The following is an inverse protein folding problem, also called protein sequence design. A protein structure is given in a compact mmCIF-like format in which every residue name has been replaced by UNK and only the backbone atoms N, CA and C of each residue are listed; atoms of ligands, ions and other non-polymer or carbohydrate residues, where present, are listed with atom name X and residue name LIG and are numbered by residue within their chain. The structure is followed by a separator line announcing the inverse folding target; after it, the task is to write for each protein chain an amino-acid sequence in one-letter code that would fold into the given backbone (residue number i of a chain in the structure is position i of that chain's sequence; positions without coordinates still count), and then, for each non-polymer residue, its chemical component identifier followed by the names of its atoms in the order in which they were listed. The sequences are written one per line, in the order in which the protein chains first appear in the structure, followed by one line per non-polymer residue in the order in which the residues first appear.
data_IF_229747623688
#
_entry.id   IF_229747623688
#
_cell.length_a   1.000
_cell.length_b   1.000
_cell.length_c   1.000
_cell.angle_alpha   90.00
_cell.angle_beta   90.00
_cell.angle_gamma   90.00
#
_symmetry.space_group_name_H-M   'P 1'
#
loop_
_entity.id
_entity.type
_entity.pdbx_description
1 polymer ?
#
# COMPACT_ATOMS: atom_id res chain seq x y z
N UNK A 1 18.65 -6.91 -11.13
CA UNK A 1 17.13 -6.99 -10.36
C UNK A 1 16.71 -5.78 -9.58
N UNK A 2 15.28 -5.44 -9.05
CA UNK A 2 14.96 -4.38 -8.52
C UNK A 2 14.78 -4.36 -7.16
N UNK A 3 14.95 -5.76 -6.61
CA UNK A 3 14.63 -5.87 -4.76
C UNK A 3 16.28 -5.23 -3.83
N UNK A 4 16.79 -5.27 -4.79
CA UNK A 4 18.17 -4.55 -4.00
C UNK A 4 18.51 -3.48 -3.31
N UNK A 5 17.00 -2.59 -4.31
CA UNK A 5 16.72 -1.20 -3.60
C UNK A 5 15.59 -1.61 -2.75
N UNK A 6 15.20 -2.30 -2.05
CA UNK A 6 14.68 -2.26 -0.31
C UNK A 6 15.60 -3.34 0.48
N UNK A 7 16.28 -3.12 0.34
CA UNK A 7 17.46 -3.47 1.64
C UNK A 7 17.71 -2.15 2.42
N UNK A 8 17.52 -2.72 3.45
CA UNK A 8 17.75 -1.64 4.74
C UNK A 8 16.30 -1.50 5.51
N UNK A 9 16.50 -0.54 6.25
CA UNK A 9 15.40 0.03 7.23
C UNK A 9 14.98 1.20 6.78
N UNK A 10 13.04 0.55 6.84
CA UNK A 10 12.42 1.38 6.42
C UNK A 10 11.50 1.92 7.39
N UNK A 11 10.83 3.30 7.35
CA UNK A 11 9.13 3.56 8.04
C UNK A 11 8.14 3.73 6.86
N UNK A 12 7.16 3.11 7.67
CA UNK A 12 5.83 2.67 6.94
C UNK A 12 5.13 3.79 7.82
N UNK A 13 4.07 4.94 6.91
CA UNK A 13 3.12 5.60 7.56
C UNK A 13 1.78 5.30 6.33
N UNK A 14 1.22 4.41 7.02
CA UNK A 14 -0.43 3.77 6.45
C UNK A 14 -1.46 4.95 7.28
N UNK A 15 -2.13 5.82 6.34
CA UNK A 15 -3.68 6.19 6.53
C UNK A 15 -4.60 5.27 5.78
N UNK A 16 -5.12 4.81 7.16
CA UNK A 16 -6.19 3.63 6.47
C UNK A 16 -7.69 4.47 6.58
N UNK A 17 -8.88 3.84 5.75
CA UNK A 17 -9.81 4.25 5.55
C UNK A 17 -10.24 3.74 6.92
N UNK A 18 -11.39 4.64 7.92
CA UNK A 18 -12.40 3.33 8.84
C UNK A 18 -13.57 2.46 8.20
N UNK A 19 -12.80 1.88 8.36
CA UNK A 19 -14.21 0.45 7.95
C UNK A 19 -15.09 0.14 9.07
N UNK A 20 -16.32 0.11 8.59
CA UNK A 20 -17.50 0.14 10.17
C UNK A 20 -17.98 -1.61 10.08
N UNK A 21 -17.10 -2.11 9.26
CA UNK A 21 -17.64 -3.87 8.59
C UNK A 21 -15.62 -4.03 8.63
N UNK A 22 -15.77 -5.75 8.72
CA UNK A 22 -14.71 -6.44 8.13
C UNK A 22 -15.02 -6.83 6.73
N UNK A 23 -14.39 -6.50 6.14
CA UNK A 23 -13.65 -6.96 4.13
C UNK A 23 -13.85 -8.12 4.11
N UNK A 24 -14.75 -9.21 4.16
CA UNK A 24 -14.15 -10.03 3.26
C UNK A 24 -14.03 -9.99 1.98
N UNK A 25 -13.27 -10.19 0.78
CA UNK A 25 -13.18 -9.89 -0.30
C UNK A 25 -12.08 -9.61 -1.45
N UNK A 26 -11.37 -9.14 -2.11
CA UNK A 26 -10.27 -9.02 -2.72
C UNK A 26 -9.42 -8.04 -2.14
N UNK A 27 -8.50 -7.76 -2.11
CA UNK A 27 -7.01 -6.38 -1.75
C UNK A 27 -6.01 -7.04 -3.20
N UNK A 28 -6.25 -5.14 -3.78
CA UNK A 28 -4.56 -5.02 -4.05
C UNK A 28 -4.02 -3.80 -3.73
N UNK A 29 -2.96 -3.56 -4.24
CA UNK A 29 -2.03 -2.58 -3.83
C UNK A 29 -0.72 -2.75 -5.18
N UNK A 30 -0.77 -0.71 -4.88
CA UNK A 30 0.30 -0.47 -5.99
C UNK A 30 0.98 0.47 -5.26
N UNK A 31 2.36 -0.24 -5.58
CA UNK A 31 3.67 1.14 -5.10
C UNK A 31 4.25 1.30 -6.17
N UNK A 32 4.60 2.31 -6.05
CA UNK A 32 5.69 3.56 -7.38
C UNK A 32 7.13 4.06 -6.32
N UNK A 33 8.07 3.93 -6.69
CA UNK A 33 8.97 4.36 -6.22
C UNK A 33 9.11 5.74 -6.74
N UNK A 34 9.18 6.82 -5.37
CA UNK A 34 9.78 8.14 -5.46
C UNK A 34 11.35 7.99 -5.34
N UNK A 35 12.13 8.09 -6.07
CA UNK A 35 13.49 7.90 -6.21
C UNK A 35 13.90 6.44 -5.22
N UNK A 36 15.08 6.71 -4.77
CA UNK A 36 15.65 5.57 -3.87
C UNK A 36 15.05 5.13 -2.50
N UNK A 37 14.87 6.22 -2.35
CA UNK A 37 14.56 6.17 -0.83
C UNK A 37 13.17 6.61 -0.47
N UNK A 38 12.27 6.48 -1.42
CA UNK A 38 10.96 6.44 -0.92
C UNK A 38 9.57 5.85 -1.94
N UNK A 39 8.72 5.03 -1.42
CA UNK A 39 7.94 4.60 -2.06
C UNK A 39 6.33 4.91 -1.48
N UNK A 40 5.55 5.77 -3.00
CA UNK A 40 4.14 5.63 -2.21
C UNK A 40 3.04 4.85 -2.73
N UNK A 41 2.47 4.12 -1.74
CA UNK A 41 1.67 2.81 -1.77
C UNK A 41 0.17 3.52 -1.82
N UNK A 42 -0.88 2.74 -2.43
CA UNK A 42 -2.25 2.69 -2.46
C UNK A 42 -2.79 1.72 -2.83
N UNK A 43 -3.97 0.69 -1.54
CA UNK A 43 -4.34 -0.27 -1.16
C UNK A 43 -5.84 -0.19 -1.67
N UNK A 44 -6.56 -0.88 -2.34
CA UNK A 44 -8.03 -0.67 -3.04
C UNK A 44 -8.53 -2.37 -2.68
N UNK A 45 -9.98 -2.48 -2.11
CA UNK A 45 -10.05 -3.55 -1.81
C UNK A 45 -11.66 -4.25 -2.62
N UNK A 46 -11.83 -4.95 -2.66
CA UNK A 46 -13.58 -5.26 -3.29
C UNK A 46 -14.19 -6.52 -2.74
N UNK A 47 -15.63 -5.88 -2.59
CA UNK A 47 -16.42 -7.17 -1.65
C UNK A 47 -17.37 -7.87 -2.75
N UNK A 48 -17.33 -7.34 -4.07
CA UNK A 48 -17.68 -8.28 -5.12
C UNK A 48 -17.00 -8.89 -6.42
N UNK A 49 -16.00 -9.80 -5.13
CA UNK A 49 -15.05 -10.75 -6.28
C UNK A 49 -14.36 -10.11 -6.95
N UNK A 50 -13.93 -8.17 -7.07
CA UNK A 50 -13.26 -7.42 -7.78
C UNK A 50 -13.82 -6.61 -9.01
N UNK A 51 -15.14 -6.53 -9.48
CA UNK A 51 -16.19 -6.10 -10.06
C UNK A 51 -15.88 -4.93 -9.80
N UNK A 52 -15.91 -4.32 -8.35
CA UNK A 52 -15.62 -2.59 -8.18
C UNK A 52 -14.45 -2.36 -6.97
N UNK A 53 -14.02 -1.56 -6.93
CA UNK A 53 -12.87 -1.52 -6.11
C UNK A 53 -12.88 0.05 -5.86
N UNK A 54 -13.02 -0.15 -4.09
CA UNK A 54 -13.13 1.12 -3.27
C UNK A 54 -11.74 1.37 -2.95
N UNK A 55 -11.41 2.79 -2.34
CA UNK A 55 -9.98 2.67 -1.65
C UNK A 55 -9.68 2.40 -0.09
N UNK A 56 -8.96 1.78 0.18
CA UNK A 56 -8.26 1.35 1.46
C UNK A 56 -7.35 1.87 2.38
N UNK A 57 -6.48 2.28 2.02
CA UNK A 57 -5.02 3.10 2.50
C UNK A 57 -4.33 3.74 1.39
N UNK A 58 -3.95 4.76 2.26
CA UNK A 58 -2.48 5.25 1.13
C UNK A 58 -1.26 4.78 2.48
N UNK A 59 -0.07 4.91 1.78
CA UNK A 59 0.83 4.40 2.54
C UNK A 59 2.19 4.98 1.52
N UNK A 60 2.81 5.70 2.85
CA UNK A 60 4.53 6.23 2.46
C UNK A 60 5.14 5.62 3.24
N UNK A 61 5.99 4.82 2.37
CA UNK A 61 7.72 4.38 2.95
C UNK A 61 8.77 5.15 2.65
N UNK A 62 9.46 5.50 3.84
CA UNK A 62 10.80 6.14 3.55
C UNK A 62 11.85 5.50 4.57
N UNK A 63 13.02 4.96 3.45
CA UNK A 63 14.29 4.88 3.97
C UNK A 63 14.32 5.88 5.26
N UNK A 64 15.17 5.08 6.45
CA UNK A 64 15.72 5.12 7.60
C UNK A 64 16.70 5.15 7.86
N UNK A 65 17.70 6.37 8.36
CA UNK A 65 19.31 5.94 7.97
C UNK A 65 19.64 5.26 9.58
#
# INVERSE_FOLDING_TARGET
MWLDRLLGSWRFTMNHSAMPEPVTGRQRYVGRFRGADAIDCAGEYSRDLGATWQHDFTMTCSRIE
#
